data_IF_665702182795
#
_entry.id   IF_665702182795
#
_cell.length_a   1.000
_cell.length_b   1.000
_cell.length_c   1.000
_cell.angle_alpha   90.00
_cell.angle_beta   90.00
_cell.angle_gamma   90.00
#
_symmetry.space_group_name_H-M   'P 1'
#
loop_
_entity.id
_entity.type
_entity.pdbx_description
1 polymer ?
#
# COMPACT_ATOMS: atom_id res chain seq x y z
N UNK A 1 10.99 -54.48 23.83
CA UNK A 1 11.39 -52.94 22.86
C UNK A 1 10.20 -52.81 21.90
N UNK A 2 8.90 -52.33 22.26
CA UNK A 2 7.62 -52.20 21.87
C UNK A 2 6.51 -51.06 21.96
N UNK A 3 7.59 -49.83 22.93
CA UNK A 3 6.66 -48.95 23.60
C UNK A 3 7.17 -47.60 22.94
N UNK A 4 8.54 -47.77 22.19
CA UNK A 4 8.95 -46.73 21.07
C UNK A 4 8.05 -46.13 19.93
N UNK A 5 7.77 -46.84 19.16
CA UNK A 5 6.95 -46.54 17.74
C UNK A 5 5.76 -46.27 18.30
N UNK A 6 4.54 -45.74 19.25
CA UNK A 6 3.81 -45.79 19.81
C UNK A 6 4.04 -44.33 19.57
N UNK A 7 4.76 -43.88 20.38
CA UNK A 7 4.97 -42.06 21.26
C UNK A 7 5.18 -41.13 19.34
N UNK A 8 6.34 -41.94 18.51
CA UNK A 8 6.61 -41.05 17.31
C UNK A 8 5.71 -40.95 16.32
N UNK A 9 4.71 -42.01 16.16
CA UNK A 9 3.33 -41.72 15.65
C UNK A 9 2.37 -41.00 15.91
N UNK A 10 1.97 -40.66 17.59
CA UNK A 10 1.24 -39.55 17.92
C UNK A 10 2.24 -38.20 17.58
N UNK A 11 3.13 -38.13 18.10
CA UNK A 11 3.87 -36.82 17.67
C UNK A 11 3.89 -36.67 16.30
N UNK A 12 3.86 -37.32 15.47
CA UNK A 12 3.83 -36.85 13.88
C UNK A 12 1.99 -37.04 13.45
N UNK A 13 1.23 -37.89 14.15
CA UNK A 13 0.26 -37.12 14.02
C UNK A 13 -0.45 -36.17 14.13
N UNK A 14 0.15 -35.54 15.55
CA UNK A 14 -0.05 -34.27 16.34
C UNK A 14 0.42 -33.32 15.12
N UNK A 15 1.47 -33.42 14.79
CA UNK A 15 2.41 -32.10 14.10
C UNK A 15 1.33 -32.36 12.80
N UNK A 16 1.23 -32.99 12.57
CA UNK A 16 0.57 -33.21 10.97
C UNK A 16 -0.55 -32.86 10.82
N UNK A 17 -1.80 -32.93 12.18
CA UNK A 17 -3.16 -32.38 12.68
C UNK A 17 -2.90 -31.29 12.92
N UNK A 18 -1.91 -30.50 13.40
CA UNK A 18 -1.64 -29.11 13.71
C UNK A 18 -1.46 -28.51 11.88
N UNK A 19 -0.19 -28.60 11.52
CA UNK A 19 -0.28 -28.04 10.07
C UNK A 19 -1.71 -28.35 8.90
N UNK A 20 -2.57 -29.48 9.10
CA UNK A 20 -3.63 -29.27 8.39
C UNK A 20 -4.61 -28.18 8.85
N UNK A 21 -4.96 -28.17 10.00
CA UNK A 21 -5.13 -27.10 10.47
C UNK A 21 -5.03 -25.76 11.07
N UNK A 22 -4.09 -25.80 10.45
CA UNK A 22 -3.14 -24.60 9.30
C UNK A 22 -3.94 -24.34 8.64
N UNK A 23 -4.70 -25.17 7.48
CA UNK A 23 -4.98 -24.65 6.38
C UNK A 23 -6.66 -24.22 5.84
N UNK A 24 -7.17 -24.12 7.18
CA UNK A 24 -9.06 -23.82 6.79
C UNK A 24 -9.59 -22.33 7.77
N UNK A 25 -8.29 -21.77 8.65
CA UNK A 25 -8.37 -20.53 8.71
C UNK A 25 -8.48 -18.91 8.41
N UNK A 26 -9.48 -19.00 7.61
CA UNK A 26 -9.79 -17.60 6.89
C UNK A 26 -9.56 -16.42 7.44
N UNK A 27 -8.59 -15.30 7.02
CA UNK A 27 -8.47 -14.51 7.11
C UNK A 27 -8.49 -13.33 5.40
N UNK A 28 -8.48 -12.04 6.17
CA UNK A 28 -8.45 -11.54 4.68
C UNK A 28 -7.44 -10.22 4.69
N UNK A 29 -6.87 -9.98 5.46
CA UNK A 29 -5.97 -9.08 5.88
C UNK A 29 -4.89 -9.86 6.96
N UNK A 30 -3.31 -9.25 7.58
CA UNK A 30 -2.33 -9.65 8.49
C UNK A 30 -2.78 -8.67 9.40
N UNK A 31 -3.69 -7.83 9.60
CA UNK A 31 -4.02 -7.59 10.95
C UNK A 31 -5.18 -8.42 11.11
N UNK A 32 -6.39 -8.68 10.39
CA UNK A 32 -7.24 -9.86 10.90
C UNK A 32 -6.75 -10.65 10.60
N UNK A 33 -5.57 -11.70 10.35
CA UNK A 33 -5.02 -12.55 10.98
C UNK A 33 -4.36 -12.75 12.47
N UNK A 34 -3.67 -11.51 12.74
CA UNK A 34 -3.18 -10.93 13.87
C UNK A 34 -4.12 -11.20 15.32
N UNK A 35 -5.51 -10.96 14.46
CA UNK A 35 -7.08 -10.61 15.37
C UNK A 35 -7.65 -11.99 16.08
N UNK A 36 -6.97 -13.01 14.98
CA UNK A 36 -7.43 -14.34 15.10
C UNK A 36 -6.31 -15.18 15.63
N UNK A 37 -5.65 -14.45 16.29
CA UNK A 37 -4.37 -14.99 16.57
C UNK A 37 -3.65 -16.13 15.88
N UNK A 38 -3.57 -15.90 14.16
CA UNK A 38 -2.80 -16.69 13.12
C UNK A 38 -2.01 -15.85 12.45
N UNK A 39 -0.91 -16.73 12.79
CA UNK A 39 0.58 -16.51 12.20
C UNK A 39 0.59 -16.75 11.16
N UNK A 40 0.73 -15.69 10.05
CA UNK A 40 1.54 -15.79 8.76
C UNK A 40 3.24 -16.04 8.47
N UNK A 41 2.97 -16.48 7.33
CA UNK A 41 4.77 -16.61 6.74
C UNK A 41 5.20 -15.22 6.52
N UNK A 42 4.46 -14.09 6.51
CA UNK A 42 4.71 -12.74 6.51
C UNK A 42 5.31 -12.37 7.81
N UNK A 43 4.34 -12.27 8.83
CA UNK A 43 4.63 -12.31 10.09
C UNK A 43 6.23 -12.79 10.80
N UNK A 44 5.90 -14.33 10.59
CA UNK A 44 7.06 -14.68 10.26
C UNK A 44 8.60 -14.68 9.73
N UNK A 45 8.10 -14.22 8.53
CA UNK A 45 9.67 -13.24 7.70
C UNK A 45 10.20 -11.98 8.41
N UNK A 46 8.73 -11.41 8.83
CA UNK A 46 9.35 -9.94 9.80
C UNK A 46 9.54 -10.22 11.16
N UNK A 47 8.96 -11.15 12.07
CA UNK A 47 9.59 -11.43 12.95
C UNK A 47 11.59 -11.80 13.21
N UNK A 48 11.78 -12.56 12.11
CA UNK A 48 13.05 -12.99 11.55
C UNK A 48 13.98 -11.92 11.39
N UNK A 49 13.45 -10.76 10.91
CA UNK A 49 14.32 -10.07 10.26
C UNK A 49 14.41 -8.72 11.08
N UNK A 50 13.74 -8.59 12.07
CA UNK A 50 13.70 -7.56 13.38
C UNK A 50 14.26 -8.25 14.18
N UNK A 51 14.25 -9.58 14.41
CA UNK A 51 14.94 -10.41 15.92
C UNK A 51 13.94 -10.18 16.66
N UNK A 52 12.63 -9.91 16.56
CA UNK A 52 11.67 -9.82 17.23
C UNK A 52 11.32 -11.31 17.83
N UNK A 53 10.17 -11.52 19.05
CA UNK A 53 9.32 -12.17 19.84
C UNK A 53 7.87 -12.34 18.33
N UNK A 54 7.73 -13.72 18.11
CA UNK A 54 6.07 -13.98 17.16
C UNK A 54 5.80 -13.77 18.06
N UNK A 55 5.06 -13.74 18.84
CA UNK A 55 3.88 -13.15 19.81
C UNK A 55 3.99 -11.84 19.93
N UNK A 56 4.91 -11.06 20.19
CA UNK A 56 5.09 -9.73 20.54
C UNK A 56 4.65 -9.14 19.14
N UNK A 57 5.15 -9.53 18.08
CA UNK A 57 5.14 -9.25 16.89
C UNK A 57 3.46 -8.86 15.99
N UNK A 58 2.63 -10.46 16.66
CA UNK A 58 1.40 -10.73 16.53
C UNK A 58 0.24 -9.91 17.05
N UNK A 59 0.34 -9.17 18.49
CA UNK A 59 -0.06 -8.42 19.23
C UNK A 59 -0.06 -6.94 19.13
N UNK A 60 1.37 -6.80 18.18
CA UNK A 60 1.54 -5.64 17.75
C UNK A 60 0.81 -5.04 16.55
N UNK A 61 0.70 -5.89 15.58
CA UNK A 61 -0.38 -6.04 14.41
C UNK A 61 -1.55 -5.97 14.48
N UNK A 62 -1.50 -6.84 15.69
CA UNK A 62 -3.46 -7.15 16.25
C UNK A 62 -3.72 -5.76 16.67
N UNK A 63 -2.63 -4.86 17.30
CA UNK A 63 -3.32 -3.63 18.08
C UNK A 63 -3.42 -2.47 17.07
N UNK A 64 -2.79 -2.52 15.94
CA UNK A 64 -1.98 -1.39 15.01
C UNK A 64 -1.30 -0.95 15.21
N UNK A 65 -0.14 -1.28 15.65
CA UNK A 65 1.55 -0.71 16.10
C UNK A 65 1.98 -0.94 14.92
N UNK A 66 2.18 -1.77 14.43
CA UNK A 66 2.50 -2.56 13.12
C UNK A 66 1.66 -3.02 11.91
N UNK A 67 2.38 -2.56 11.33
CA UNK A 67 1.51 -3.55 9.68
C UNK A 67 2.65 -4.12 8.88
N UNK A 68 2.29 -4.71 7.91
CA UNK A 68 2.66 -5.49 7.25
C UNK A 68 2.06 -5.28 5.63
N UNK A 69 2.86 -4.92 5.10
CA UNK A 69 1.90 -3.99 3.66
C UNK A 69 2.75 -5.45 2.90
N UNK A 70 1.77 -6.15 2.31
CA UNK A 70 1.92 -7.54 1.54
C UNK A 70 0.36 -7.83 0.52
N UNK A 71 0.89 -7.03 -0.42
CA UNK A 71 -0.84 -7.61 -1.35
C UNK A 71 -0.72 -9.09 -1.97
N UNK A 72 -2.01 -9.61 -1.64
CA UNK A 72 -2.13 -11.31 -1.97
C UNK A 72 -1.63 -11.78 -3.63
N UNK A 73 -1.31 -10.38 -4.34
CA UNK A 73 -1.04 -10.51 -5.94
C UNK A 73 0.65 -10.40 -5.98
N UNK A 74 0.70 -9.35 -4.87
CA UNK A 74 2.43 -9.91 -5.25
C UNK A 74 3.20 -10.77 -4.39
N UNK A 75 3.84 -11.95 -5.79
CA UNK A 75 3.90 -12.88 -5.30
C UNK A 75 5.69 -13.06 -5.09
N UNK A 76 6.04 -11.83 -5.41
CA UNK A 76 7.84 -12.38 -5.30
C UNK A 76 7.94 -11.26 -3.67
N UNK A 77 7.00 -10.75 -3.20
CA UNK A 77 7.81 -9.37 -2.10
C UNK A 77 8.16 -10.34 -1.07
N UNK A 78 9.62 -9.86 -0.18
CA UNK A 78 10.00 -9.91 0.97
C UNK A 78 9.77 -9.31 1.73
N UNK A 79 8.72 -9.91 2.57
CA UNK A 79 8.00 -8.43 3.47
C UNK A 79 8.78 -8.50 4.62
N UNK A 80 8.03 -7.03 4.86
CA UNK A 80 8.68 -5.98 5.94
C UNK A 80 7.47 -5.45 6.37
N UNK A 81 8.01 -5.28 8.08
CA UNK A 81 7.10 -4.84 8.92
C UNK A 81 7.15 -3.20 8.74
N UNK A 82 6.22 -2.15 9.06
CA UNK A 82 6.28 -0.72 9.22
C UNK A 82 6.05 -0.64 10.82
N UNK A 83 6.27 0.00 11.93
CA UNK A 83 5.34 0.33 12.65
C UNK A 83 6.76 0.85 13.97
N UNK A 84 6.29 0.15 15.41
CA UNK A 84 6.87 0.59 16.83
C UNK A 84 7.79 -0.47 16.78
N UNK A 85 8.91 -0.39 17.15
CA UNK A 85 10.15 -1.06 17.67
C UNK A 85 10.64 -1.74 16.86
N UNK A 86 10.55 -1.60 15.30
CA UNK A 86 10.68 -1.98 14.26
C UNK A 86 12.21 -0.90 13.72
N UNK A 87 12.68 -1.61 12.79
CA UNK A 87 13.70 -0.56 12.15
C UNK A 87 13.71 0.38 11.54
N UNK A 88 13.97 1.73 11.47
CA UNK A 88 13.70 2.69 10.54
C UNK A 88 13.68 2.15 8.23
N UNK A 89 12.68 2.16 7.95
CA UNK A 89 12.52 1.56 6.22
C UNK A 89 12.73 2.45 5.14
N UNK A 90 13.64 2.00 4.39
CA UNK A 90 14.15 3.17 3.52
C UNK A 90 12.80 2.81 1.98
N UNK A 91 12.09 4.14 1.92
CA UNK A 91 11.16 3.92 0.44
C UNK A 91 11.93 5.25 -0.46
N UNK A 92 11.56 4.78 -1.22
CA UNK A 92 13.11 5.01 -2.63
C UNK A 92 11.53 5.19 -3.24
N UNK A 93 11.86 6.77 -4.14
CA UNK A 93 10.96 7.07 -4.39
C UNK A 93 11.46 7.67 -6.11
N UNK A 94 10.89 7.11 -7.63
CA UNK A 94 10.74 6.79 -8.56
C UNK A 94 9.44 6.99 -9.61
N UNK A 95 9.75 6.78 -10.91
CA UNK A 95 8.67 7.28 -12.00
C UNK A 95 9.28 8.01 -13.23
N UNK A 96 8.18 7.12 -13.69
CA UNK A 96 8.39 8.06 -15.29
C UNK A 96 7.29 9.52 -15.42
N UNK A 97 8.09 10.77 -15.99
CA UNK A 97 7.23 11.41 -16.16
C UNK A 97 7.14 12.62 -17.70
N UNK A 98 6.32 13.22 -18.01
CA UNK A 98 6.32 13.69 -19.38
C UNK A 98 7.68 14.28 -19.81
N UNK A 99 8.76 14.68 -19.09
CA UNK A 99 10.09 15.03 -19.71
C UNK A 99 11.13 13.64 -19.47
N UNK A 100 10.67 12.94 -18.72
CA UNK A 100 11.20 11.37 -19.08
C UNK A 100 10.66 10.02 -18.83
N UNK A 101 10.31 9.46 -19.92
CA UNK A 101 9.75 8.58 -20.14
C UNK A 101 10.61 6.68 -20.40
N UNK A 102 11.55 6.80 -19.37
CA UNK A 102 12.44 5.83 -19.67
C UNK A 102 12.28 4.74 -18.89
N UNK A 103 11.66 4.02 -19.26
CA UNK A 103 11.10 2.79 -18.06
C UNK A 103 12.54 1.92 -18.25
N UNK A 104 13.70 1.46 -18.57
CA UNK A 104 14.78 0.59 -18.56
C UNK A 104 15.35 1.83 -17.65
N UNK A 105 15.85 3.14 -17.56
CA UNK A 105 16.12 3.48 -16.56
C UNK A 105 15.96 3.80 -15.04
N UNK A 106 14.09 3.57 -15.38
CA UNK A 106 13.25 3.63 -13.98
C UNK A 106 13.84 2.24 -13.15
N UNK A 107 13.70 1.30 -14.02
CA UNK A 107 14.02 -0.58 -13.66
C UNK A 107 15.93 -0.40 -13.13
N UNK A 108 16.69 0.42 -13.77
CA UNK A 108 17.92 0.68 -13.02
C UNK A 108 17.92 0.94 -11.98
N UNK A 109 17.44 1.87 -11.35
CA UNK A 109 16.94 2.71 -10.77
C UNK A 109 16.15 1.77 -9.13
N UNK A 110 15.20 1.17 -9.41
CA UNK A 110 14.71 0.15 -8.86
C UNK A 110 15.83 -0.80 -7.95
N UNK A 111 16.57 -1.38 -9.58
CA UNK A 111 17.41 -2.98 -9.07
C UNK A 111 18.70 -1.83 -8.54
N UNK A 112 18.70 -0.92 -8.61
CA UNK A 112 20.04 -0.52 -7.69
C UNK A 112 19.86 -0.12 -5.90
N UNK A 113 18.54 0.64 -6.20
CA UNK A 113 17.58 0.68 -4.96
C UNK A 113 17.83 -0.42 -3.87
N UNK A 114 16.81 -1.27 -4.59
CA UNK A 114 16.70 -2.51 -3.78
C UNK A 114 18.12 -2.82 -3.44
N UNK A 115 19.37 -3.46 -4.36
CA UNK A 115 20.60 -3.62 -3.60
C UNK A 115 21.57 -2.90 -2.66
N UNK A 116 21.10 -1.45 -2.91
CA UNK A 116 21.10 -1.02 -1.44
C UNK A 116 20.18 -1.24 -0.46
N UNK A 117 19.46 -1.66 -0.44
CA UNK A 117 18.65 -2.26 0.81
C UNK A 117 17.57 -1.26 1.09
N UNK A 118 17.13 -0.73 -0.14
CA UNK A 118 16.02 -0.47 0.69
C UNK A 118 14.82 -1.65 0.27
N UNK A 119 13.68 -1.11 1.38
CA UNK A 119 12.87 -1.90 2.26
C UNK A 119 11.19 -1.67 1.06
N UNK A 120 11.14 -0.63 0.89
CA UNK A 120 9.86 -0.31 -0.09
C UNK A 120 10.51 0.37 -1.61
N UNK A 121 9.65 0.67 -2.63
CA UNK A 121 9.96 1.80 -3.73
C UNK A 121 8.67 2.56 -4.17
N UNK A 122 8.62 3.34 -4.05
CA UNK A 122 7.32 4.33 -4.16
C UNK A 122 7.35 4.52 -5.85
N UNK A 123 6.56 4.20 -6.68
CA UNK A 123 5.99 4.75 -7.95
C UNK A 123 5.35 5.91 -8.27
N UNK A 124 5.94 6.83 -8.49
CA UNK A 124 5.15 8.19 -8.66
C UNK A 124 5.14 8.49 -10.40
N UNK A 125 4.76 7.69 -11.03
CA UNK A 125 4.80 7.84 -12.38
C UNK A 125 3.52 8.37 -12.60
N UNK A 126 3.89 9.09 -13.90
CA UNK A 126 2.74 10.19 -13.80
C UNK A 126 2.44 10.66 -15.55
N UNK A 127 2.97 9.52 -16.48
CA UNK A 127 3.34 9.39 -17.58
C UNK A 127 3.67 8.07 -18.65
N UNK A 128 3.48 7.96 -19.48
CA UNK A 128 3.67 6.36 -20.23
C UNK A 128 3.20 5.72 -19.59
N UNK A 129 3.22 4.01 -19.95
CA UNK A 129 2.29 3.19 -20.00
C UNK A 129 2.51 2.88 -18.53
N UNK A 130 2.21 3.38 -17.30
CA UNK A 130 2.26 3.03 -16.21
C UNK A 130 1.91 1.84 -15.73
N UNK A 131 0.77 1.00 -16.19
CA UNK A 131 0.48 0.03 -15.66
C UNK A 131 1.35 -1.12 -15.77
N UNK A 132 1.96 -0.88 -16.98
CA UNK A 132 3.07 -2.19 -17.41
C UNK A 132 4.19 -1.94 -16.40
N UNK A 133 4.61 -0.77 -16.29
CA UNK A 133 5.50 -0.60 -15.51
C UNK A 133 5.35 -1.02 -13.85
N UNK A 134 4.11 -0.82 -13.28
CA UNK A 134 3.21 -1.61 -12.43
C UNK A 134 3.33 -2.83 -12.21
N UNK A 135 3.12 -3.35 -13.07
CA UNK A 135 3.05 -4.81 -13.05
C UNK A 135 4.30 -5.73 -13.00
N UNK A 136 5.29 -4.87 -13.54
CA UNK A 136 6.73 -5.27 -13.64
C UNK A 136 7.22 -5.32 -12.47
N UNK A 137 6.92 -3.87 -11.62
CA UNK A 137 7.72 -4.15 -10.26
C UNK A 137 6.65 -4.87 -9.61
N UNK A 138 5.46 -5.13 -9.66
CA UNK A 138 4.97 -6.27 -8.82
C UNK A 138 5.26 -7.59 -9.28
N UNK A 139 5.77 -8.43 -9.99
CA UNK A 139 6.33 -9.36 -10.78
C UNK A 139 7.41 -9.56 -10.39
N UNK A 140 8.27 -8.60 -10.09
CA UNK A 140 9.90 -9.03 -10.69
C UNK A 140 10.99 -8.37 -9.38
N UNK A 141 9.72 -7.04 -8.59
CA UNK A 141 10.57 -6.60 -7.69
C UNK A 141 10.23 -6.98 -5.80
N UNK A 142 11.27 -7.37 -5.10
CA UNK A 142 10.86 -8.61 -3.67
C UNK A 142 10.71 -7.09 -2.87
N UNK A 143 11.40 -5.83 -3.02
CA UNK A 143 10.76 -4.74 -2.23
C UNK A 143 8.70 -4.64 -1.70
N UNK A 144 8.91 -3.91 -1.14
CA UNK A 144 7.41 -2.98 -1.03
C UNK A 144 6.98 -2.35 -1.94
N UNK A 145 6.31 -2.44 -2.84
CA UNK A 145 5.51 -1.00 -3.73
C UNK A 145 4.69 -0.59 -3.56
N UNK A 146 4.82 0.69 -3.54
CA UNK A 146 3.80 1.55 -3.37
C UNK A 146 3.06 2.29 -4.29
N UNK A 147 2.30 3.21 -4.29
CA UNK A 147 1.52 3.89 -5.78
C UNK A 147 0.94 5.27 -5.58
N UNK A 148 0.92 6.29 -6.14
CA UNK A 148 -0.60 7.04 -5.66
C UNK A 148 -1.27 7.43 -6.90
N UNK A 149 -2.40 6.47 -6.97
CA UNK A 149 -3.50 6.15 -8.25
C UNK A 149 -3.87 7.26 -8.42
N UNK A 150 -4.49 8.71 -7.83
CA UNK A 150 -5.04 10.29 -8.82
C UNK A 150 -3.69 10.54 -10.02
N UNK A 151 -2.37 9.71 -9.24
CA UNK A 151 -1.85 10.33 -10.16
C UNK A 151 -1.80 9.40 -11.93
N UNK A 152 -2.51 8.47 -12.11
CA UNK A 152 -2.36 7.30 -12.80
C UNK A 152 -4.24 7.45 -13.57
N UNK A 153 -4.92 8.20 -12.86
CA UNK A 153 -6.22 8.34 -13.72
C UNK A 153 -6.37 8.95 -14.93
N UNK A 154 -5.52 10.04 -14.56
CA UNK A 154 -5.52 11.23 -15.85
C UNK A 154 -4.70 10.64 -17.00
N UNK A 155 -3.88 9.91 -16.79
CA UNK A 155 -3.02 8.98 -17.64
C UNK A 155 -3.51 8.11 -18.23
N UNK A 156 -4.23 7.31 -17.81
CA UNK A 156 -5.07 5.79 -18.00
C UNK A 156 -6.26 5.83 -18.95
N UNK A 157 -6.92 6.85 -18.54
CA UNK A 157 -8.70 7.60 -19.10
C UNK A 157 -8.44 8.53 -20.22
N UNK A 158 -7.33 8.98 -20.54
CA UNK A 158 -6.96 9.96 -21.58
C UNK A 158 -7.80 11.15 -21.64
N UNK A 159 -8.72 11.48 -20.78
CA UNK A 159 -9.78 12.09 -20.35
C UNK A 159 -9.36 13.80 -19.53
N UNK A 160 -9.98 14.81 -20.05
CA UNK A 160 -9.60 15.43 -19.48
C UNK A 160 -10.20 15.76 -17.05
N UNK A 161 -9.52 16.03 -16.79
CA UNK A 161 -9.55 16.23 -15.55
C UNK A 161 -11.04 16.18 -14.92
N UNK A 162 -12.06 17.39 -15.35
CA UNK A 162 -13.52 17.32 -15.11
C UNK A 162 -14.02 15.90 -15.90
N UNK A 163 -13.71 15.62 -16.65
CA UNK A 163 -15.07 14.23 -17.28
C UNK A 163 -14.43 12.91 -16.56
N UNK A 164 -13.73 13.11 -15.74
CA UNK A 164 -13.21 11.90 -14.61
C UNK A 164 -14.06 11.03 -13.97
N UNK A 165 -15.07 10.53 -13.90
CA UNK A 165 -16.22 9.94 -12.66
C UNK A 165 -15.75 9.84 -11.69
N UNK A 166 -16.74 9.99 -10.38
CA UNK A 166 -16.13 9.31 -9.20
C UNK A 166 -15.99 7.89 -9.16
N UNK A 167 -16.86 6.94 -9.71
CA UNK A 167 -16.43 5.21 -10.15
C UNK A 167 -15.29 4.91 -10.62
N UNK A 168 -15.13 6.00 -11.72
CA UNK A 168 -13.16 6.09 -12.28
C UNK A 168 -12.69 6.50 -11.29
N UNK A 169 -12.38 7.21 -10.60
CA UNK A 169 -11.52 7.51 -9.20
C UNK A 169 -11.34 6.25 -8.78
N UNK A 170 -12.73 5.10 -8.14
CA UNK A 170 -12.41 4.16 -7.55
C UNK A 170 -11.68 3.20 -8.37
N UNK A 171 -12.14 2.82 -9.60
CA UNK A 171 -11.59 2.06 -10.48
C UNK A 171 -10.42 1.71 -10.58
N UNK A 172 -9.44 3.30 -10.63
CA UNK A 172 -7.89 3.41 -10.58
C UNK A 172 -7.45 2.53 -9.47
N UNK A 173 -8.29 2.72 -8.31
CA UNK A 173 -7.53 2.45 -6.93
C UNK A 173 -7.50 0.85 -6.60
N UNK A 174 -9.37 -0.29 -7.47
CA UNK A 174 -9.34 -1.31 -7.97
C UNK A 174 -8.32 -1.81 -8.81
N UNK A 175 -7.73 -1.44 -9.77
CA UNK A 175 -7.13 -1.53 -10.77
C UNK A 175 -5.60 -1.82 -9.89
N UNK A 176 -4.81 -0.65 -9.23
CA UNK A 176 -3.51 -0.67 -8.65
C UNK A 176 -3.32 -1.58 -8.04
N UNK A 177 -4.54 -2.40 -7.25
CA UNK A 177 -5.14 -3.33 -5.49
C UNK A 177 -4.46 -5.06 -6.49
N UNK A 178 -5.41 -4.55 -7.91
CA UNK A 178 -5.43 -5.99 -8.46
C UNK A 178 -3.87 -6.10 -9.23
N UNK A 179 -3.21 -5.04 -9.50
CA UNK A 179 -1.97 -5.25 -10.26
C UNK A 179 -0.92 -5.38 -9.03
N UNK A 180 -1.37 -5.76 -7.47
CA UNK A 180 -0.65 -6.44 -6.54
C UNK A 180 0.38 -5.25 -5.80
N UNK A 181 0.44 -3.73 -5.77
CA UNK A 181 0.89 -2.61 -5.20
C UNK A 181 0.59 -3.12 -3.76
N UNK A 182 1.33 -3.43 -3.05
CA UNK A 182 1.10 -3.39 -1.28
C UNK A 182 0.75 -2.28 -0.67
N UNK A 183 1.04 -1.16 -0.94
CA UNK A 183 0.41 0.27 -0.21
C UNK A 183 0.38 1.27 -1.53
N UNK A 184 -1.02 1.96 -0.91
CA UNK A 184 -1.57 3.27 -1.68
C UNK A 184 -1.73 4.55 -1.03
N UNK A 185 -1.06 5.63 -1.61
CA UNK A 185 -0.98 6.81 -1.09
C UNK A 185 -2.70 7.26 -1.60
N UNK A 186 -3.61 7.49 -0.78
CA UNK A 186 -4.61 8.48 -0.89
C UNK A 186 -5.22 9.49 -0.61
N UNK A 187 -5.90 10.54 -1.08
CA UNK A 187 -5.57 11.79 -0.99
C UNK A 187 -7.62 11.61 -0.29
N UNK A 188 -7.88 11.10 1.06
CA UNK A 188 -9.25 11.03 1.07
C UNK A 188 -9.05 12.35 2.51
N UNK A 189 -8.85 12.72 3.11
CA UNK A 189 -8.73 14.18 3.78
C UNK A 189 -9.25 15.30 3.62
N UNK A 190 -8.79 15.63 1.97
CA UNK A 190 -9.55 16.62 1.75
C UNK A 190 -11.00 17.05 1.12
N UNK A 191 -11.99 17.75 1.80
CA UNK A 191 -13.20 17.87 1.18
C UNK A 191 -13.89 18.81 1.16
N UNK A 192 -15.22 19.28 0.78
CA UNK A 192 -16.02 20.29 0.24
C UNK A 192 -15.46 21.48 1.41
N UNK A 193 -15.67 21.01 2.68
CA UNK A 193 -15.26 21.96 4.19
C UNK A 193 -13.82 22.56 4.29
N UNK A 194 -13.05 21.80 4.12
CA UNK A 194 -11.42 22.17 4.03
C UNK A 194 -11.28 22.83 2.96
N UNK A 195 -12.08 22.45 1.90
CA UNK A 195 -11.44 23.13 0.78
C UNK A 195 -12.29 24.34 0.74
N UNK A 196 -13.38 24.39 1.31
CA UNK A 196 -13.70 26.11 1.78
C UNK A 196 -13.10 27.15 2.96
N UNK A 197 -12.31 26.34 3.45
CA UNK A 197 -11.52 26.84 5.09
C UNK A 197 -9.82 26.75 4.24
N UNK A 198 -9.87 26.47 3.04
CA UNK A 198 -8.38 26.44 2.36
C UNK A 198 -8.43 27.53 1.49
N UNK A 199 -9.63 28.01 0.73
CA UNK A 199 -9.68 29.32 -0.32
C UNK A 199 -9.87 30.59 0.54
N UNK A 200 -10.80 30.38 1.84
CA UNK A 200 -10.15 31.33 2.99
C UNK A 200 -8.94 31.95 3.04
N UNK A 201 -8.05 30.60 3.61
CA UNK A 201 -6.67 31.32 3.98
C UNK A 201 -5.90 31.48 2.85
N UNK A 202 -4.95 32.88 3.47
CA UNK A 202 -4.28 33.61 2.90
C UNK A 202 -2.70 32.51 2.61
N UNK A 203 -2.69 31.31 1.99
CA UNK A 203 -1.42 30.41 1.73
C UNK A 203 -0.47 30.93 0.84
N UNK A 204 0.64 31.41 1.29
CA UNK A 204 2.05 32.02 0.25
C UNK A 204 2.03 30.66 -0.72
N UNK A 205 2.13 29.55 -0.12
CA UNK A 205 3.00 28.60 -1.50
C UNK A 205 1.31 27.83 -1.81
N UNK A 206 0.34 28.09 -1.81
CA UNK A 206 -0.98 27.28 -1.84
C UNK A 206 -1.11 25.35 -1.30
N UNK A 207 -1.53 25.04 -2.50
CA UNK A 207 -1.43 23.39 -2.29
C UNK A 207 -0.47 23.18 -2.49
N UNK A 208 0.48 22.47 -1.72
CA UNK A 208 1.99 21.82 -2.60
C UNK A 208 2.26 20.57 -2.65
N UNK A 209 1.22 19.49 -2.54
CA UNK A 209 0.47 17.92 -2.52
C UNK A 209 0.12 18.34 -3.91
N UNK A 210 0.86 17.05 -4.72
CA UNK A 210 0.92 17.46 -5.98
C UNK A 210 -0.95 16.19 -6.41
N UNK A 211 -0.85 15.66 -5.66
CA UNK A 211 -2.85 14.87 -5.87
C UNK A 211 -3.45 15.29 -5.00
N UNK A 212 -3.00 16.33 -3.67
CA UNK A 212 -4.10 17.36 -3.35
C UNK A 212 -4.73 18.23 -4.35
N UNK A 213 -3.59 18.37 -5.04
CA UNK A 213 -3.99 20.25 -6.07
C UNK A 213 -5.11 19.09 -7.26
N UNK A 214 -4.76 17.94 -7.46
CA UNK A 214 -5.51 17.18 -8.48
C UNK A 214 -6.85 16.94 -8.09
N UNK A 215 -6.87 16.61 -6.60
CA UNK A 215 -8.51 16.27 -6.49
C UNK A 215 -9.52 17.63 -5.86
N UNK A 216 -8.58 18.65 -5.49
CA UNK A 216 -8.69 19.84 -4.94
C UNK A 216 -9.48 20.57 -6.64
N UNK A 217 -8.60 20.76 -7.26
CA UNK A 217 -9.25 21.17 -9.23
C UNK A 217 -10.19 20.30 -9.11
N UNK A 218 -10.39 18.90 -9.00
CA UNK A 218 -11.77 17.96 -9.71
C UNK A 218 -12.93 18.97 -8.84
N UNK A 219 -12.77 18.78 -7.79
CA UNK A 219 -13.56 19.20 -7.22
C UNK A 219 -14.16 20.75 -7.33
N UNK A 220 -13.32 21.48 -7.48
CA UNK A 220 -13.82 23.09 -8.05
C UNK A 220 -14.40 22.95 -9.80
N UNK A 221 -13.79 22.13 -10.52
CA UNK A 221 -14.83 21.82 -11.60
C UNK A 221 -16.07 21.31 -11.81
N UNK A 222 -15.86 20.36 -11.02
CA UNK A 222 -17.57 19.80 -11.17
C UNK A 222 -18.09 20.12 -10.01
N UNK A 223 -17.74 20.91 -9.24
CA UNK A 223 -18.79 21.04 -8.10
C UNK A 223 -19.18 19.40 -6.70
N UNK A 224 -18.61 18.70 -7.01
CA UNK A 224 -18.61 17.64 -6.43
C UNK A 224 -17.88 17.24 -5.10
N UNK A 225 -18.15 15.93 -4.57
CA UNK A 225 -17.59 16.02 -3.10
C UNK A 225 -16.18 15.05 -3.60
N UNK A 226 -15.30 14.84 -3.06
CA UNK A 226 -14.00 14.12 -3.03
C UNK A 226 -14.46 12.56 -3.09
N UNK A 227 -14.64 12.23 -4.27
CA UNK A 227 -14.57 10.77 -4.54
C UNK A 227 -14.29 9.78 -3.14
N UNK A 228 -12.61 9.78 -2.78
CA UNK A 228 -11.94 9.32 -1.43
C UNK A 228 -12.46 9.71 -0.28
N UNK A 229 -12.93 10.49 -0.37
CA UNK A 229 -13.65 10.97 1.21
C UNK A 229 -15.24 10.66 1.03
N UNK A 230 -15.91 10.33 0.00
CA UNK A 230 -17.40 10.34 0.18
C UNK A 230 -17.40 9.02 -0.07
N UNK A 231 -16.60 8.09 -0.89
CA UNK A 231 -16.56 6.66 -1.14
C UNK A 231 -15.61 5.71 -0.35
N UNK A 232 -15.26 6.27 0.92
CA UNK A 232 -14.25 5.77 2.10
C UNK A 232 -13.90 4.60 2.26
N UNK A 233 -15.79 4.37 2.66
CA UNK A 233 -15.95 2.43 2.78
C UNK A 233 -15.89 1.67 1.97
N UNK A 234 -16.11 1.96 0.49
CA UNK A 234 -15.55 1.38 -0.65
C UNK A 234 -13.91 1.42 -1.05
N UNK A 235 -13.16 2.53 -0.67
CA UNK A 235 -11.56 2.03 -0.42
C UNK A 235 -11.14 1.40 0.05
N UNK A 236 -12.04 1.22 1.18
CA UNK A 236 -11.56 0.57 2.45
C UNK A 236 -11.67 -1.09 2.08
N UNK A 237 -12.74 -1.13 1.38
CA UNK A 237 -12.89 -2.50 1.25
C UNK A 237 -12.37 -2.90 0.12
N UNK A 238 -11.86 -2.18 -0.85
CA UNK A 238 -10.89 -2.29 -1.94
C UNK A 238 -9.52 -3.29 -1.62
N UNK A 239 -9.04 -2.20 -0.34
CA UNK A 239 -8.06 -2.56 0.30
C UNK A 239 -7.95 -3.76 1.05
N UNK A 240 -9.30 -4.22 1.74
CA UNK A 240 -8.84 -5.28 2.64
C UNK A 240 -9.55 -6.59 1.49
N UNK A 241 -9.81 -6.68 0.35
CA UNK A 241 -9.82 -7.08 -0.98
C UNK A 241 -8.38 -7.86 -1.09
N UNK A 242 -8.09 -6.76 -1.00
CA UNK A 242 -6.11 -7.10 -1.80
C UNK A 242 -5.02 -7.27 -0.54
N UNK A 243 -5.55 -7.29 0.70
CA UNK A 243 -4.67 -6.44 1.37
C UNK A 243 -3.67 -5.63 1.52
N UNK A 244 -4.41 -4.49 0.97
CA UNK A 244 -3.53 -3.12 0.77
C UNK A 244 -3.64 -2.38 2.16
N UNK A 245 -2.08 -1.91 2.05
CA UNK A 245 -2.12 -0.75 3.01
C UNK A 245 -2.69 0.44 2.41
N UNK A 246 -3.33 1.18 3.28
CA UNK A 246 -3.67 2.08 2.77
C UNK A 246 -2.62 3.33 3.74
N UNK A 247 -1.92 4.46 3.29
CA UNK A 247 -1.25 5.79 2.96
C UNK A 247 -2.14 6.96 3.21
N UNK A 248 -2.46 7.16 3.85
CA UNK A 248 -2.89 8.42 4.07
C UNK A 248 -2.06 9.83 3.45
N UNK A 249 -2.96 10.38 2.47
CA UNK A 249 -2.30 11.39 1.55
C UNK A 249 -2.46 12.44 1.95
N UNK A 250 -1.56 13.36 2.62
CA UNK A 250 -2.07 14.94 3.50
C UNK A 250 -1.78 15.89 1.72
N UNK A 251 -3.01 16.47 1.98
CA UNK A 251 -3.41 17.13 0.99
C UNK A 251 -3.05 18.31 0.68
N UNK A 252 -3.08 18.95 2.30
CA UNK A 252 -3.21 20.57 2.76
C UNK A 252 -2.32 20.90 3.60
N UNK A 253 -0.95 20.36 3.19
CA UNK A 253 0.15 20.57 4.39
C UNK A 253 0.62 21.89 3.98
N UNK A 254 1.28 22.59 4.92
CA UNK A 254 1.90 24.07 4.37
C UNK A 254 3.39 23.44 3.39
N UNK A 255 3.80 24.48 2.52
CA UNK A 255 4.71 24.25 1.61
C UNK A 255 5.83 25.26 2.20
N UNK A 256 5.54 26.42 3.33
CA UNK A 256 6.61 26.85 4.35
C UNK A 256 5.92 27.46 5.63
N UNK A 257 7.02 27.96 6.13
CA UNK A 257 6.46 28.65 7.84
C UNK A 257 5.38 29.47 7.29
N UNK A 258 5.38 30.22 6.53
CA UNK A 258 4.09 31.23 6.57
C UNK A 258 2.97 30.44 6.08
N UNK A 259 2.57 29.51 5.46
CA UNK A 259 1.28 29.37 5.48
C UNK A 259 0.58 28.84 6.42
#
# INVERSE_FOLDING_TARGET
>A
MICTHAHTAHIIKHTIMCAEMRITMEYTTQMDAARKGIITKEMEAVAKKEYMDIDELVKLVACGKIIIPANKNHKCLEPNGIGSMLRTKINVNLGTSRDCVDLDMELDKVNNAVKMGAEAIMDLSSFGDTRKFRKKLTTECPAIIGTVPIYDAVVYYHKALKDITAKEWLDIVRMHAEDGVDFMTIHCGINKATAKKFRADKRLMNIVSRGGSIIYAWMEMTGNENPFFEYYDEVLDICREYDVTMSLGDACRPGCIMD
#
